data_IF_860438586842
#
_entry.id   IF_860438586842
#
_cell.length_a   1.000
_cell.length_b   1.000
_cell.length_c   1.000
_cell.angle_alpha   90.00
_cell.angle_beta   90.00
_cell.angle_gamma   90.00
#
_symmetry.space_group_name_H-M   'P 1'
#
loop_
_entity.id
_entity.type
_entity.pdbx_description
1 polymer ?
#
# COMPACT_ATOMS: atom_id res chain seq x y z
N UNK A 1 23.02 -14.35 22.30
CA UNK A 1 22.24 -13.78 22.58
C UNK A 1 22.73 -12.07 22.78
N UNK A 2 24.04 -11.89 23.40
CA UNK A 2 24.76 -10.63 23.01
C UNK A 2 25.12 -9.91 21.17
N UNK A 3 24.43 -10.42 20.11
CA UNK A 3 24.25 -9.89 18.52
C UNK A 3 23.03 -9.02 18.51
N UNK A 4 22.18 -9.97 19.04
CA UNK A 4 20.56 -9.23 18.61
C UNK A 4 20.95 -7.87 19.54
N UNK A 5 21.05 -7.59 20.42
CA UNK A 5 21.19 -6.67 21.76
C UNK A 5 21.63 -5.75 21.28
N UNK A 6 22.67 -6.10 20.73
CA UNK A 6 23.99 -4.72 20.18
C UNK A 6 23.68 -4.33 18.75
N UNK A 7 22.36 -5.05 17.92
CA UNK A 7 22.22 -5.10 16.95
C UNK A 7 20.86 -4.00 17.17
N UNK A 8 20.38 -4.26 18.31
CA UNK A 8 19.30 -3.36 18.23
C UNK A 8 19.84 -2.08 18.99
N UNK A 9 20.81 -1.70 19.71
CA UNK A 9 21.60 -0.57 20.06
C UNK A 9 22.07 -0.02 18.72
N UNK A 10 22.46 -1.02 17.97
CA UNK A 10 22.93 -0.09 16.36
C UNK A 10 22.05 1.00 16.02
N UNK A 11 20.67 -0.09 15.79
CA UNK A 11 19.75 0.98 15.08
C UNK A 11 18.80 1.88 15.67
N UNK A 12 19.24 1.96 17.09
CA UNK A 12 19.17 3.19 17.66
C UNK A 12 19.73 3.70 18.02
N UNK A 13 20.95 3.74 18.27
CA UNK A 13 22.34 5.03 18.15
C UNK A 13 22.70 5.42 16.54
N UNK A 14 21.81 4.82 15.07
CA UNK A 14 22.18 5.40 14.02
C UNK A 14 21.57 6.86 13.52
N UNK A 15 22.74 7.10 13.44
CA UNK A 15 22.33 8.78 12.89
C UNK A 15 21.69 9.16 11.64
N UNK A 16 22.10 8.03 11.14
CA UNK A 16 21.16 7.72 9.55
C UNK A 16 20.49 6.90 9.68
N UNK A 17 19.73 6.11 10.42
CA UNK A 17 18.58 5.48 10.97
C UNK A 17 17.61 6.91 10.82
N UNK A 18 17.46 8.14 11.55
CA UNK A 18 16.57 8.74 11.97
C UNK A 18 15.68 9.26 10.82
N UNK A 19 16.43 9.31 9.88
CA UNK A 19 15.14 8.98 8.98
C UNK A 19 13.64 7.96 9.13
N UNK A 20 14.03 7.04 9.11
CA UNK A 20 12.84 6.16 9.10
C UNK A 20 12.22 6.38 10.73
N UNK A 21 12.90 6.50 11.27
CA UNK A 21 11.90 6.72 12.74
C UNK A 21 11.09 7.90 12.45
N UNK A 22 11.26 8.81 11.94
CA UNK A 22 10.03 9.77 10.92
C UNK A 22 8.75 9.08 10.53
N UNK A 23 9.58 7.98 9.84
CA UNK A 23 7.91 7.35 9.34
C UNK A 23 7.54 6.45 10.00
N UNK A 24 8.13 5.90 11.44
CA UNK A 24 7.52 5.15 12.16
C UNK A 24 6.35 6.27 12.69
N UNK A 25 7.53 7.21 13.72
CA UNK A 25 6.24 8.40 14.15
C UNK A 25 4.90 8.44 13.38
N UNK A 26 4.96 8.79 12.29
CA UNK A 26 4.02 9.21 11.33
C UNK A 26 2.74 8.15 11.11
N UNK A 27 3.31 6.72 10.62
CA UNK A 27 2.80 5.27 10.63
C UNK A 27 1.54 5.53 12.17
N UNK A 28 2.58 5.25 13.19
CA UNK A 28 1.59 5.07 14.11
C UNK A 28 0.55 6.55 15.04
N UNK A 29 1.17 7.49 14.55
CA UNK A 29 0.28 8.67 14.51
C UNK A 29 -0.80 8.65 13.63
N UNK A 30 -0.84 8.16 12.70
CA UNK A 30 -2.13 7.97 11.66
C UNK A 30 -2.96 6.67 12.39
N UNK A 31 -2.51 5.84 12.66
CA UNK A 31 -2.97 4.27 13.25
C UNK A 31 -3.68 4.82 14.70
N UNK A 32 -3.04 6.11 15.24
CA UNK A 32 -3.71 6.66 16.33
C UNK A 32 -5.14 7.37 16.15
N UNK A 33 -4.52 7.93 15.28
CA UNK A 33 -6.12 8.88 14.55
C UNK A 33 -7.20 8.14 13.72
N UNK A 34 -6.98 6.84 13.44
CA UNK A 34 -7.36 5.98 12.65
C UNK A 34 -8.27 5.17 13.79
N UNK A 35 -7.62 4.85 15.27
CA UNK A 35 -8.11 4.41 16.33
C UNK A 35 -9.64 5.12 16.83
N UNK A 36 -9.17 6.60 16.65
CA UNK A 36 -10.12 7.48 17.08
C UNK A 36 -11.51 7.45 16.17
N UNK A 37 -11.19 7.55 14.77
CA UNK A 37 -12.01 7.79 13.58
C UNK A 37 -12.78 6.38 13.93
N UNK A 38 -12.50 5.26 14.00
CA UNK A 38 -12.77 3.82 14.15
C UNK A 38 -14.21 3.72 15.39
N UNK A 39 -13.52 4.66 16.56
CA UNK A 39 -14.23 4.50 17.75
C UNK A 39 -15.14 5.61 17.83
N UNK A 40 -15.64 6.75 16.73
CA UNK A 40 -16.75 7.31 16.03
C UNK A 40 -17.73 6.64 15.38
N UNK A 41 -17.40 5.41 15.13
CA UNK A 41 -18.56 4.57 14.17
C UNK A 41 -18.80 3.50 14.59
N UNK A 42 -17.51 2.81 14.93
CA UNK A 42 -17.34 1.25 15.78
C UNK A 42 -16.80 0.81 16.47
N UNK A 43 -17.39 1.10 18.21
CA UNK A 43 -16.17 1.06 18.90
C UNK A 43 -15.39 -0.28 19.09
N UNK A 44 -16.71 -1.53 18.95
CA UNK A 44 -16.29 -2.61 19.35
C UNK A 44 -15.04 -3.12 18.24
N UNK A 45 -14.77 -2.26 16.94
CA UNK A 45 -13.82 -2.53 16.19
C UNK A 45 -12.43 -1.62 16.11
N UNK A 46 -12.85 -0.26 17.56
CA UNK A 46 -11.39 0.05 18.05
C UNK A 46 -10.69 -0.24 19.13
N UNK A 47 -11.15 -1.27 19.45
CA UNK A 47 -10.49 -2.57 20.58
C UNK A 47 -9.92 -3.36 19.57
N UNK A 48 -10.31 -4.34 19.08
CA UNK A 48 -9.80 -4.89 17.92
C UNK A 48 -8.54 -4.25 17.46
N UNK A 49 -8.84 -3.35 17.02
CA UNK A 49 -7.89 -2.72 15.75
C UNK A 49 -6.61 -2.32 16.61
N UNK A 50 -6.50 -1.88 18.15
CA UNK A 50 -5.68 -1.47 19.12
C UNK A 50 -5.02 -3.40 19.39
N UNK A 51 -5.78 -4.14 19.41
CA UNK A 51 -5.11 -5.77 19.18
C UNK A 51 -4.01 -5.85 17.94
N UNK A 52 -4.74 -5.46 16.68
CA UNK A 52 -4.29 -5.50 15.56
C UNK A 52 -3.07 -4.32 15.24
N UNK A 53 -2.80 -3.53 15.94
CA UNK A 53 -1.85 -2.43 16.33
C UNK A 53 -0.61 -3.25 17.18
N UNK A 54 -0.64 -3.39 18.04
CA UNK A 54 -0.12 -4.55 18.86
C UNK A 54 0.32 -5.38 18.06
N UNK A 55 0.38 -6.36 17.56
CA UNK A 55 0.41 -7.27 16.54
C UNK A 55 1.23 -6.67 15.51
N UNK A 56 1.02 -5.75 15.01
CA UNK A 56 1.58 -5.06 14.32
C UNK A 56 2.92 -4.98 14.65
N UNK A 57 3.12 -4.03 15.59
CA UNK A 57 4.51 -3.80 16.03
C UNK A 57 5.64 -4.95 16.19
N UNK A 58 4.89 -6.37 16.81
CA UNK A 58 5.56 -7.48 17.20
C UNK A 58 6.38 -7.69 15.96
N UNK A 59 5.36 -7.70 14.54
CA UNK A 59 6.03 -8.34 13.47
C UNK A 59 7.07 -7.10 12.96
N UNK A 60 6.76 -6.02 13.37
CA UNK A 60 7.78 -4.64 12.83
C UNK A 60 8.93 -4.98 13.41
N UNK A 61 8.93 -5.77 15.01
CA UNK A 61 10.20 -6.05 15.35
C UNK A 61 10.84 -7.05 15.13
N UNK A 62 10.07 -8.18 14.49
CA UNK A 62 10.53 -9.25 13.93
C UNK A 62 11.37 -8.73 12.63
N UNK A 63 10.75 -7.57 11.73
CA UNK A 63 11.27 -7.64 10.28
C UNK A 63 12.56 -6.65 10.63
N UNK A 64 12.91 -6.53 11.59
CA UNK A 64 14.39 -5.32 11.89
C UNK A 64 15.42 -6.43 12.24
N UNK A 65 15.11 -7.92 12.33
CA UNK A 65 16.18 -8.60 12.27
C UNK A 65 16.86 -9.29 11.33
N UNK A 66 16.04 -9.84 9.61
CA UNK A 66 16.64 -11.20 8.78
C UNK A 66 17.50 -9.49 8.28
N UNK A 67 19.44 -9.78 7.37
CA UNK A 67 20.09 -9.20 7.01
C UNK A 67 19.09 -8.36 5.52
N UNK A 68 19.22 -7.62 4.95
CA UNK A 68 18.83 -7.39 3.63
C UNK A 68 19.57 -8.36 2.55
N UNK A 69 20.27 -8.77 2.67
CA UNK A 69 21.24 -9.70 1.73
C UNK A 69 19.79 -11.17 2.05
N UNK A 70 19.47 -11.77 2.64
CA UNK A 70 18.72 -12.56 2.82
C UNK A 70 17.40 -12.58 2.11
N UNK A 71 17.06 -10.99 2.91
CA UNK A 71 15.51 -11.08 2.31
C UNK A 71 15.52 -10.95 0.85
N UNK A 72 16.61 -10.17 0.59
CA UNK A 72 16.56 -10.29 -1.01
C UNK A 72 16.49 -11.62 -1.90
N UNK A 73 17.48 -12.32 -1.22
CA UNK A 73 17.57 -14.24 -1.73
C UNK A 73 16.10 -14.81 -1.63
N UNK A 74 15.25 -14.36 -0.42
CA UNK A 74 14.25 -15.00 0.16
C UNK A 74 13.00 -14.43 -1.12
N UNK A 75 13.20 -12.96 -1.94
CA UNK A 75 12.28 -12.51 -2.63
C UNK A 75 11.49 -13.27 -3.70
N UNK A 76 11.85 -13.68 -4.20
CA UNK A 76 11.21 -14.44 -5.01
C UNK A 76 10.40 -15.85 -4.82
N UNK A 77 11.01 -16.76 -3.76
CA UNK A 77 10.62 -17.41 -2.92
C UNK A 77 9.19 -16.62 -1.97
N UNK A 78 9.73 -15.91 -1.46
CA UNK A 78 8.05 -15.33 -0.67
C UNK A 78 7.20 -15.01 -1.82
N UNK A 79 7.49 -14.53 -2.87
CA UNK A 79 6.34 -14.30 -3.90
C UNK A 79 5.57 -15.28 -4.78
N UNK A 80 6.71 -16.48 -4.84
CA UNK A 80 5.98 -17.77 -5.50
C UNK A 80 4.87 -18.59 -4.38
N UNK A 81 5.65 -18.41 -2.84
CA UNK A 81 4.41 -18.61 -1.76
C UNK A 81 3.19 -17.76 -2.08
N UNK A 82 3.49 -16.18 -1.79
CA UNK A 82 2.10 -15.36 -2.31
C UNK A 82 1.29 -15.57 -3.21
N UNK A 83 1.90 -16.18 -4.60
CA UNK A 83 1.01 -16.44 -5.82
C UNK A 83 0.48 -18.16 -5.95
N UNK A 84 1.11 -19.13 -5.03
CA UNK A 84 0.15 -20.21 -4.02
C UNK A 84 -0.67 -19.42 -3.50
N UNK A 85 -0.99 -18.99 -2.40
CA UNK A 85 -1.63 -18.71 -2.00
C UNK A 85 -2.74 -18.19 -2.46
N UNK A 86 -2.64 -16.88 -3.60
CA UNK A 86 -3.48 -16.24 -4.27
C UNK A 86 -4.04 -17.35 -5.73
N UNK A 87 -3.34 -18.43 -6.07
CA UNK A 87 -4.06 -19.11 -6.56
C UNK A 87 -4.49 -20.77 -6.05
N UNK A 88 -4.48 -20.54 -4.86
CA UNK A 88 -5.57 -21.13 -3.72
C UNK A 88 -6.62 -20.54 -3.29
N UNK A 89 -7.14 -19.61 -3.41
CA UNK A 89 -8.13 -18.98 -3.30
C UNK A 89 -9.18 -18.97 -4.33
N UNK A 90 -8.91 -19.16 -5.39
CA UNK A 90 -9.21 -19.79 -6.46
C UNK A 90 -9.95 -20.87 -7.27
N UNK A 91 -9.47 -21.90 -5.78
CA UNK A 91 -9.88 -23.37 -5.92
C UNK A 91 -11.52 -22.98 -6.01
N UNK A 92 -12.48 -24.37 -6.92
CA UNK A 92 -13.78 -23.59 -6.73
C UNK A 92 -14.09 -24.90 -5.76
N UNK A 93 -14.89 -24.92 -4.52
CA UNK A 93 -15.19 -25.78 -4.02
C UNK A 93 -14.88 -25.72 -2.48
N UNK A 94 -14.22 -24.52 -1.92
CA UNK A 94 -13.53 -24.78 -1.14
C UNK A 94 -14.16 -24.44 0.16
N UNK A 95 -14.42 -24.78 1.22
CA UNK A 95 -15.18 -25.22 2.63
C UNK A 95 -15.34 -23.36 2.91
N UNK A 96 -16.38 -22.91 3.20
CA UNK A 96 -16.60 -21.59 3.32
C UNK A 96 -15.98 -21.19 4.81
N UNK A 97 -15.91 -22.29 5.59
CA UNK A 97 -14.89 -22.22 6.97
C UNK A 97 -13.31 -21.60 6.89
N UNK A 98 -12.67 -21.98 5.44
CA UNK A 98 -11.32 -21.63 5.12
C UNK A 98 -11.45 -20.20 4.04
N UNK A 99 -12.35 -19.93 3.37
CA UNK A 99 -12.48 -18.72 2.46
C UNK A 99 -13.64 -18.22 2.40
N UNK A 100 -14.16 -17.77 3.37
CA UNK A 100 -15.33 -17.02 3.28
C UNK A 100 -15.93 -16.20 2.54
N UNK A 101 -17.12 -16.66 1.86
CA UNK A 101 -17.97 -16.30 1.27
C UNK A 101 -18.64 -14.96 1.13
N UNK A 102 -18.02 -13.44 1.69
CA UNK A 102 -18.86 -12.62 1.96
C UNK A 102 -18.65 -11.21 0.53
N UNK A 103 -19.54 -10.57 0.67
CA UNK A 103 -19.77 -9.16 -0.31
C UNK A 103 -19.08 -9.85 -1.98
N UNK A 104 -19.39 -11.13 -2.09
CA UNK A 104 -18.80 -11.53 -3.71
C UNK A 104 -17.73 -11.75 -3.91
N UNK A 105 -16.79 -11.73 -3.19
CA UNK A 105 -15.17 -11.51 -3.36
C UNK A 105 -14.36 -12.96 -1.88
N UNK A 106 -13.55 -13.56 -3.16
CA UNK A 106 -13.00 -15.22 -2.38
C UNK A 106 -11.82 -14.40 -2.03
N UNK A 107 -11.20 -13.22 -1.50
CA UNK A 107 -10.02 -12.25 -1.22
C UNK A 107 -9.25 -12.96 0.32
N UNK A 108 -9.81 -13.70 1.05
CA UNK A 108 -9.85 -13.94 2.24
C UNK A 108 -9.79 -15.11 2.55
N UNK A 109 -8.39 -15.32 3.64
CA UNK A 109 -8.44 -16.84 4.84
C UNK A 109 -8.67 -16.46 5.61
N UNK A 110 -9.74 -17.43 6.57
CA UNK A 110 -10.40 -17.44 7.54
C UNK A 110 -9.49 -18.22 8.26
N UNK A 111 -8.40 -17.55 9.19
CA UNK A 111 -7.25 -18.52 10.15
C UNK A 111 -7.73 -18.56 11.63
N UNK A 112 -9.15 -18.51 11.77
CA UNK A 112 -10.13 -18.48 12.94
C UNK A 112 -9.45 -17.48 13.98
N UNK A 113 -8.43 -17.03 14.21
CA UNK A 113 -7.98 -16.07 15.17
C UNK A 113 -7.95 -14.60 13.84
N UNK A 114 -7.67 -15.27 12.78
CA UNK A 114 -7.84 -13.48 11.92
C UNK A 114 -8.40 -13.76 10.52
N UNK A 115 -9.06 -12.82 9.85
CA UNK A 115 -8.99 -12.98 8.47
C UNK A 115 -7.86 -12.61 8.15
N UNK A 116 -6.87 -13.08 7.20
CA UNK A 116 -5.90 -12.87 6.46
C UNK A 116 -5.95 -12.67 4.67
N UNK A 117 -5.42 -11.49 4.43
CA UNK A 117 -5.60 -11.50 2.89
C UNK A 117 -3.92 -11.37 2.24
N UNK A 118 -4.10 -12.30 1.63
CA UNK A 118 -3.03 -12.53 0.61
C UNK A 118 -2.60 -11.51 -0.13
N UNK A 119 -3.11 -11.07 -0.66
CA UNK A 119 -3.14 -9.92 -1.87
C UNK A 119 -2.51 -8.43 -1.05
N UNK A 120 -2.84 -8.86 0.43
CA UNK A 120 -2.19 -7.41 1.12
C UNK A 120 -0.39 -7.94 1.08
N UNK A 121 -0.21 -9.43 1.48
CA UNK A 121 1.16 -9.81 1.76
C UNK A 121 1.48 -10.01 0.06
N UNK A 122 1.06 -9.67 -0.88
CA UNK A 122 1.52 -9.86 -2.58
C UNK A 122 2.08 -8.32 -2.58
N UNK A 123 1.80 -7.37 -2.45
CA UNK A 123 2.26 -6.08 -2.36
C UNK A 123 3.30 -6.17 -1.49
N UNK A 124 4.35 -6.71 -0.59
CA UNK A 124 5.45 -6.71 -0.17
C UNK A 124 6.00 -7.62 -0.88
N UNK A 125 5.72 -8.47 -1.51
CA UNK A 125 6.48 -9.63 -1.86
C UNK A 125 6.88 -9.14 -3.11
N UNK A 126 5.74 -8.88 -3.91
CA UNK A 126 6.18 -8.13 -5.46
C UNK A 126 7.10 -6.75 -5.49
N UNK A 127 7.12 -6.15 -4.15
CA UNK A 127 8.18 -4.77 -4.20
C UNK A 127 9.51 -5.57 -3.81
N UNK A 128 10.13 -6.61 -2.70
CA UNK A 128 10.66 -7.53 -2.92
C UNK A 128 11.44 -7.70 -4.12
N UNK A 129 10.79 -8.92 -4.52
CA UNK A 129 11.20 -9.24 -5.75
C UNK A 129 11.52 -8.43 -6.81
N UNK A 130 10.43 -7.40 -7.55
CA UNK A 130 11.18 -6.22 -8.45
C UNK A 130 12.17 -5.70 -8.07
N UNK A 131 12.68 -5.27 -6.65
CA UNK A 131 13.56 -4.53 -6.08
C UNK A 131 14.97 -5.09 -6.19
N UNK A 132 14.82 -6.75 -6.32
CA UNK A 132 15.78 -7.72 -6.11
C UNK A 132 16.21 -8.10 -8.06
N UNK A 133 14.95 -8.13 -8.35
CA UNK A 133 15.73 -7.93 -9.99
C UNK A 133 16.17 -6.90 -10.82
N UNK A 134 15.40 -5.02 -10.37
CA UNK A 134 16.51 -4.33 -11.07
C UNK A 134 17.63 -3.79 -10.60
N UNK A 135 18.06 -4.42 -9.07
CA UNK A 135 19.18 -3.77 -8.25
C UNK A 135 20.31 -3.75 -9.08
N UNK A 136 20.62 -5.09 -10.05
CA UNK A 136 22.23 -4.42 -11.15
C UNK A 136 21.80 -4.91 -12.83
N UNK A 137 20.33 -4.44 -12.83
CA UNK A 137 20.20 -4.34 -14.11
C UNK A 137 19.64 -3.15 -14.69
N UNK A 138 20.13 -3.00 -16.27
CA UNK A 138 20.00 -1.86 -16.85
C UNK A 138 18.88 -1.60 -18.21
N UNK A 139 18.43 -3.12 -18.12
CA UNK A 139 17.71 -3.34 -19.45
C UNK A 139 16.41 -3.04 -19.80
N UNK A 140 16.06 -2.38 -18.14
CA UNK A 140 14.63 -1.78 -18.57
C UNK A 140 14.73 -0.15 -18.71
N UNK A 141 15.78 0.12 -19.87
CA UNK A 141 16.07 1.59 -20.50
C UNK A 141 15.77 1.31 -21.82
N UNK A 142 15.18 0.01 -22.54
CA UNK A 142 14.93 -0.69 -23.66
C UNK A 142 13.72 -1.33 -23.50
N UNK A 143 12.66 -1.22 -24.13
CA UNK A 143 10.97 -1.56 -24.40
C UNK A 143 11.29 -3.11 -23.65
N UNK A 144 12.17 -3.95 -24.35
CA UNK A 144 12.01 -5.66 -24.11
C UNK A 144 12.92 -5.47 -22.61
N UNK A 145 13.08 -4.80 -22.33
CA UNK A 145 13.96 -5.33 -20.52
C UNK A 145 12.32 -4.77 -19.41
N UNK A 146 11.48 -3.99 -20.13
CA UNK A 146 10.19 -3.98 -19.16
C UNK A 146 9.57 -5.17 -19.24
N UNK A 147 9.43 -6.03 -20.62
CA UNK A 147 8.63 -7.23 -20.14
C UNK A 147 8.37 -8.09 -19.11
N UNK A 148 9.75 -8.29 -18.33
CA UNK A 148 10.03 -8.79 -17.10
C UNK A 148 9.47 -8.19 -15.78
N UNK A 149 9.55 -7.03 -15.67
CA UNK A 149 8.94 -6.51 -14.63
C UNK A 149 7.52 -6.07 -15.03
N UNK A 150 7.39 -5.92 -16.11
CA UNK A 150 5.82 -5.93 -16.47
C UNK A 150 5.18 -7.57 -15.63
N UNK A 151 6.01 -8.31 -16.14
CA UNK A 151 5.58 -9.66 -16.15
C UNK A 151 5.39 -10.33 -14.51
N UNK A 152 6.07 -9.63 -13.88
CA UNK A 152 6.69 -9.78 -12.56
C UNK A 152 4.98 -8.96 -11.56
N UNK A 153 4.78 -8.01 -12.01
CA UNK A 153 3.54 -7.08 -11.54
C UNK A 153 2.34 -8.08 -12.57
N UNK A 154 1.69 -8.35 -13.27
CA UNK A 154 0.97 -8.96 -13.65
C UNK A 154 0.61 -10.73 -13.33
N UNK A 155 1.64 -11.03 -12.53
CA UNK A 155 1.47 -12.54 -12.37
C UNK A 155 0.88 -12.20 -11.08
N UNK A 156 0.57 -11.75 -10.01
CA UNK A 156 0.09 -11.02 -9.21
C UNK A 156 -1.39 -10.64 -9.09
N UNK A 157 -1.40 -8.85 -10.06
CA UNK A 157 -2.27 -8.59 -10.65
C UNK A 157 -3.47 -9.29 -11.32
N UNK A 158 -3.35 -10.44 -12.15
CA UNK A 158 -4.01 -11.33 -12.82
C UNK A 158 -4.79 -12.12 -11.88
N UNK A 159 -3.90 -12.77 -10.62
CA UNK A 159 -4.99 -13.69 -9.93
C UNK A 159 -5.43 -12.78 -9.11
N UNK A 160 -5.58 -11.31 -8.41
CA UNK A 160 -6.01 -10.51 -7.70
C UNK A 160 -7.70 -10.23 -8.39
N UNK A 161 -7.11 -10.09 -9.67
CA UNK A 161 -8.70 -9.46 -10.72
C UNK A 161 -9.31 -10.50 -10.48
N UNK A 162 -9.16 -11.79 -10.61
CA UNK A 162 -9.97 -13.35 -10.99
C UNK A 162 -10.45 -13.53 -9.34
N UNK A 163 -10.15 -12.76 -7.97
CA UNK A 163 -10.87 -12.69 -7.09
C UNK A 163 -12.04 -11.23 -7.02
N UNK A 164 -12.28 -11.18 -7.81
CA UNK A 164 -13.05 -9.52 -8.08
C UNK A 164 -12.33 -7.99 -7.26
N UNK A 165 -10.91 -8.61 -6.98
CA UNK A 165 -10.40 -7.10 -6.12
C UNK A 165 -9.67 -6.54 -6.74
N UNK A 166 -10.64 -5.47 -7.52
CA UNK A 166 -9.83 -4.47 -8.34
C UNK A 166 -9.04 -3.29 -7.52
N UNK A 167 -9.68 -3.44 -6.27
CA UNK A 167 -8.97 -2.06 -5.73
C UNK A 167 -7.45 -2.24 -5.63
N UNK A 168 -7.39 -3.80 -4.63
CA UNK A 168 -5.85 -3.83 -4.51
C UNK A 168 -4.97 -3.77 -5.90
N UNK A 169 -5.85 -4.48 -7.30
CA UNK A 169 -4.97 -4.71 -8.28
C UNK A 169 -4.40 -3.43 -8.55
N UNK A 170 -4.97 -2.17 -8.37
CA UNK A 170 -4.98 -0.93 -9.11
C UNK A 170 -3.83 -0.57 -8.43
N UNK A 171 -2.86 -1.16 -6.83
CA UNK A 171 -1.71 -0.32 -6.42
C UNK A 171 -0.58 -0.46 -7.14
N UNK A 172 -0.66 -1.73 -7.78
CA UNK A 172 0.29 -2.29 -8.16
C UNK A 172 1.08 -1.03 -9.65
N UNK A 173 0.45 -0.80 -10.29
CA UNK A 173 0.95 -0.39 -11.39
C UNK A 173 1.42 1.12 -10.67
N UNK A 174 0.99 2.19 -10.03
CA UNK A 174 1.64 3.36 -10.11
C UNK A 174 2.55 3.11 -9.05
N UNK A 175 2.96 1.71 -8.26
CA UNK A 175 3.93 1.27 -7.64
C UNK A 175 5.24 0.34 -8.21
N UNK A 176 4.99 -0.04 -9.47
CA UNK A 176 5.76 -0.18 -10.39
C UNK A 176 6.41 1.04 -10.96
N UNK A 177 5.73 2.04 -11.68
CA UNK A 177 6.24 3.35 -12.30
C UNK A 177 7.21 4.29 -11.53
N UNK A 178 6.47 4.18 -9.97
CA UNK A 178 7.87 4.46 -9.14
C UNK A 178 9.12 3.61 -8.85
N UNK A 179 9.16 2.58 -9.18
CA UNK A 179 9.88 1.80 -8.51
C UNK A 179 10.95 1.77 -10.46
N UNK A 180 10.51 2.24 -11.23
CA UNK A 180 10.77 2.08 -12.64
C UNK A 180 11.98 3.45 -12.55
N UNK A 181 11.27 4.35 -12.31
CA UNK A 181 11.68 5.81 -12.12
C UNK A 181 13.00 5.99 -11.48
N UNK A 182 12.82 5.48 -10.06
CA UNK A 182 14.05 5.44 -9.34
C UNK A 182 15.08 4.58 -9.45
N UNK A 183 14.74 3.10 -10.36
CA UNK A 183 15.58 2.57 -11.00
C UNK A 183 16.41 3.31 -12.26
N UNK A 184 15.63 4.42 -12.78
CA UNK A 184 16.48 5.01 -13.99
C UNK A 184 16.09 4.46 -15.20
N UNK A 185 14.69 4.11 -15.29
CA UNK A 185 13.94 3.81 -16.50
C UNK A 185 13.55 5.25 -17.17
N UNK A 186 13.82 5.03 -18.79
CA UNK A 186 13.56 6.64 -19.41
C UNK A 186 12.02 6.83 -19.37
N UNK A 187 11.60 8.23 -18.80
CA UNK A 187 10.70 8.70 -18.49
C UNK A 187 9.91 8.63 -19.91
N UNK A 188 9.83 8.49 -21.07
CA UNK A 188 9.47 8.03 -22.12
C UNK A 188 8.31 6.79 -22.38
N UNK A 189 9.29 5.73 -21.98
CA UNK A 189 8.95 4.72 -21.64
C UNK A 189 7.80 4.50 -20.43
N UNK A 190 8.36 5.38 -19.50
CA UNK A 190 6.97 6.02 -18.49
C UNK A 190 5.39 6.24 -19.26
N UNK A 191 6.14 7.42 -20.04
CA UNK A 191 4.99 8.12 -20.44
C UNK A 191 3.89 7.03 -21.54
N UNK A 192 4.66 6.31 -22.07
CA UNK A 192 4.01 5.32 -22.88
C UNK A 192 3.10 4.73 -21.78
N UNK A 193 3.63 3.68 -21.23
CA UNK A 193 3.02 3.24 -20.00
C UNK A 193 2.05 3.64 -19.29
N UNK A 194 2.10 4.83 -18.96
CA UNK A 194 0.98 6.03 -18.00
C UNK A 194 -0.21 5.99 -19.65
N UNK A 195 0.13 6.29 -21.10
CA UNK A 195 -0.35 7.25 -21.69
C UNK A 195 -1.49 5.28 -22.13
N UNK A 196 -0.70 4.13 -22.12
CA UNK A 196 -1.70 2.93 -22.39
C UNK A 196 -2.70 2.74 -21.73
N UNK A 197 -2.37 3.05 -20.24
CA UNK A 197 -3.24 3.06 -18.77
C UNK A 197 -4.45 3.45 -19.05
N UNK A 198 -4.34 5.25 -19.35
CA UNK A 198 -4.93 5.72 -19.58
C UNK A 198 -5.85 5.87 -21.06
N UNK A 199 -5.30 5.47 -22.10
CA UNK A 199 -6.87 4.83 -23.35
C UNK A 199 -6.90 3.56 -22.79
N UNK A 200 -6.52 2.40 -22.10
CA UNK A 200 -7.24 1.79 -21.89
C UNK A 200 -8.38 1.76 -20.87
N UNK A 201 -8.92 2.28 -19.99
CA UNK A 201 -9.38 3.19 -19.18
C UNK A 201 -10.39 3.69 -20.00
N UNK A 202 -10.35 4.78 -20.69
CA UNK A 202 -10.72 5.56 -21.41
C UNK A 202 -12.28 4.33 -22.68
N UNK A 203 -10.85 3.62 -22.79
CA UNK A 203 -11.70 2.48 -24.14
C UNK A 203 -12.46 1.96 -22.91
N UNK A 204 -12.60 1.39 -22.12
CA UNK A 204 -13.83 0.76 -21.09
C UNK A 204 -14.59 1.37 -20.45
N UNK A 205 -14.42 2.59 -20.22
CA UNK A 205 -15.34 3.72 -20.11
C UNK A 205 -16.16 4.33 -21.06
N UNK A 206 -15.55 4.64 -22.50
CA UNK A 206 -16.98 4.24 -23.79
C UNK A 206 -17.90 2.69 -24.17
N UNK A 207 -16.97 1.67 -24.23
CA UNK A 207 -17.51 0.44 -24.39
C UNK A 207 -18.52 0.31 -22.97
N UNK A 208 -18.55 0.65 -21.81
CA UNK A 208 -19.55 0.58 -20.71
C UNK A 208 -21.06 1.27 -21.35
N UNK A 209 -20.35 2.68 -22.73
CA UNK A 209 -21.52 3.61 -22.47
C UNK A 209 -21.94 3.74 -24.13
N UNK A 210 -21.42 2.73 -24.66
CA UNK A 210 -21.64 2.76 -26.39
C UNK A 210 -21.78 1.28 -26.90
N UNK A 211 -21.34 0.60 -25.78
CA UNK A 211 -21.24 -1.32 -26.24
C UNK A 211 -21.30 -2.14 -25.22
N UNK A 212 -22.81 -2.01 -24.32
CA UNK A 212 -23.13 -2.46 -22.87
C UNK A 212 -23.00 -4.19 -23.57
N UNK A 213 -23.26 -4.69 -24.38
CA UNK A 213 -23.11 -6.03 -24.91
C UNK A 213 -21.80 -6.43 -25.11
N UNK A 214 -20.68 -5.96 -25.75
CA UNK A 214 -19.35 -6.15 -25.13
C UNK A 214 -18.99 -6.00 -23.75
N UNK A 215 -19.10 -5.09 -23.12
CA UNK A 215 -18.86 -4.67 -21.63
C UNK A 215 -19.52 -6.32 -20.89
N UNK A 216 -20.95 -6.31 -21.05
CA UNK A 216 -21.31 -7.42 -20.09
C UNK A 216 -20.31 -9.11 -20.77
N UNK A 217 -19.66 -8.68 -21.56
CA UNK A 217 -18.72 -9.82 -21.99
C UNK A 217 -17.72 -9.72 -21.08
N UNK A 218 -16.94 -9.13 -21.15
CA UNK A 218 -15.73 -8.45 -20.37
C UNK A 218 -15.63 -8.19 -18.90
N UNK A 219 -16.64 -7.15 -18.36
CA UNK A 219 -16.42 -6.95 -17.32
C UNK A 219 -18.08 -7.47 -16.44
N UNK A 220 -17.72 -8.40 -15.22
CA UNK A 220 -18.33 -8.28 -14.17
C UNK A 220 -19.92 -7.05 -13.96
N UNK A 221 -21.10 -7.46 -13.77
CA UNK A 221 -22.02 -6.54 -13.79
C UNK A 221 -21.76 -5.54 -12.41
N UNK A 222 -21.06 -5.71 -11.43
CA UNK A 222 -20.47 -4.81 -10.31
C UNK A 222 -19.51 -4.24 -10.56
N UNK A 223 -18.60 -4.44 -12.09
CA UNK A 223 -17.61 -3.59 -11.76
C UNK A 223 -18.29 -2.31 -13.05
N UNK A 224 -18.93 -2.74 -13.73
CA UNK A 224 -19.34 -1.65 -14.66
C UNK A 224 -20.46 -0.79 -14.03
N UNK A 225 -21.29 -1.56 -12.96
CA UNK A 225 -22.03 -0.40 -12.30
C UNK A 225 -21.33 0.56 -11.52
N UNK A 226 -19.86 0.15 -10.65
CA UNK A 226 -18.90 1.48 -10.38
C UNK A 226 -18.82 2.52 -11.07
N UNK A 227 -18.61 1.87 -12.33
CA UNK A 227 -18.14 3.11 -13.40
C UNK A 227 -19.52 3.58 -14.25
N UNK A 228 -20.57 3.33 -14.03
CA UNK A 228 -21.96 3.93 -14.20
C UNK A 228 -22.35 4.84 -13.29
N UNK A 229 -22.06 4.41 -12.08
CA UNK A 229 -22.40 5.18 -10.67
C UNK A 229 -21.33 6.61 -10.69
N UNK A 230 -19.83 6.22 -11.10
CA UNK A 230 -19.50 7.21 -11.20
C UNK A 230 -19.45 8.35 -12.44
N UNK A 231 -20.19 7.57 -13.28
CA UNK A 231 -20.49 8.61 -14.74
C UNK A 231 -21.64 9.50 -14.34
N UNK A 232 -22.49 8.81 -13.40
CA UNK A 232 -23.45 9.50 -13.33
C UNK A 232 -23.78 10.30 -12.18
N UNK A 233 -22.98 10.40 -11.27
CA UNK A 233 -22.44 11.27 -10.49
C UNK A 233 -21.87 12.95 -10.99
N UNK A 234 -21.13 12.23 -12.34
CA UNK A 234 -20.34 13.78 -12.47
C UNK A 234 -21.25 14.15 -13.57
N UNK A 235 -22.30 13.85 -14.51
CA UNK A 235 -23.65 14.03 -14.81
C UNK A 235 -24.47 14.74 -13.72
N UNK A 236 -24.29 15.08 -12.91
CA UNK A 236 -25.67 14.89 -11.96
C UNK A 236 -27.01 14.71 -11.86
N UNK A 237 -27.35 13.03 -12.74
CA UNK A 237 -28.03 12.12 -12.94
C UNK A 237 -28.39 11.26 -11.94
N UNK A 238 -29.83 11.47 -10.70
CA UNK A 238 -29.79 11.04 -9.86
C UNK A 238 -30.26 9.79 -10.56
N UNK A 239 -30.10 9.03 -11.29
CA UNK A 239 -30.78 7.62 -11.59
C UNK A 239 -30.00 6.42 -10.31
N UNK A 240 -28.91 6.47 -10.55
CA UNK A 240 -27.99 5.38 -9.63
C UNK A 240 -27.61 6.38 -8.12
N UNK A 241 -28.04 7.40 -7.16
CA UNK A 241 -28.18 7.40 -6.40
C UNK A 241 -28.56 6.52 -5.47
N UNK A 242 -29.44 5.99 -5.23
CA UNK A 242 -30.13 4.91 -4.23
C UNK A 242 -29.09 3.40 -4.28
N UNK A 243 -27.82 3.04 -5.20
CA UNK A 243 -27.29 1.73 -5.08
C UNK A 243 -25.72 2.29 -4.94
N UNK A 244 -25.17 2.12 -5.98
CA UNK A 244 -23.56 2.83 -6.33
C UNK A 244 -22.94 4.15 -5.79
N UNK A 245 -24.09 4.80 -6.36
CA UNK A 245 -23.20 6.01 -6.29
C UNK A 245 -23.78 6.40 -4.55
N UNK A 246 -24.80 6.05 -3.89
CA UNK A 246 -25.31 6.16 -2.52
C UNK A 246 -23.95 6.53 -1.77
N UNK A 247 -22.92 5.06 -1.83
CA UNK A 247 -21.55 5.70 -1.21
C UNK A 247 -20.98 6.77 -0.87
N UNK A 248 -20.79 6.97 -2.20
CA UNK A 248 -20.21 8.00 -2.74
C UNK A 248 -20.68 9.29 -2.24
N UNK A 249 -21.90 9.70 -3.05
CA UNK A 249 -22.73 11.17 -2.78
C UNK A 249 -22.86 11.58 -1.33
N UNK A 250 -22.64 10.59 -0.63
CA UNK A 250 -22.76 10.27 1.15
C UNK A 250 -21.67 10.50 1.98
N UNK A 251 -20.64 9.80 1.25
CA UNK A 251 -19.34 10.35 1.78
C UNK A 251 -18.56 12.08 1.43
N UNK A 252 -19.16 12.25 0.28
CA UNK A 252 -18.93 13.86 -0.29
C UNK A 252 -20.00 14.87 0.48
N UNK A 253 -21.27 14.28 0.82
CA UNK A 253 -22.06 15.04 1.47
C UNK A 253 -21.62 15.32 2.93
N UNK A 254 -20.82 14.52 3.60
CA UNK A 254 -20.66 13.94 5.25
C UNK A 254 -18.82 14.83 5.06
N UNK A 255 -18.52 14.87 4.05
CA UNK A 255 -17.04 15.81 3.80
C UNK A 255 -17.24 17.46 3.85
N UNK A 256 -18.55 17.59 2.92
CA UNK A 256 -18.61 18.73 2.97
C UNK A 256 -19.17 19.28 4.18
N UNK A 257 -20.14 18.49 5.16
CA UNK A 257 -20.51 18.95 6.35
C UNK A 257 -19.70 19.10 7.22
N UNK A 258 -18.20 18.52 7.30
CA UNK A 258 -17.23 18.63 8.16
C UNK A 258 -16.50 20.45 8.11
N UNK A 259 -16.61 20.91 6.66
CA UNK A 259 -16.73 22.29 6.99
C UNK A 259 -14.92 22.26 7.40
N UNK A 260 -14.65 23.61 8.05
CA UNK A 260 -13.03 23.88 8.17
C UNK A 260 -12.74 23.23 9.68
N UNK A 261 -13.39 23.19 10.76
CA UNK A 261 -13.42 22.50 12.38
C UNK A 261 -13.80 21.34 12.48
N UNK A 262 -14.88 20.76 11.83
CA UNK A 262 -15.41 19.38 11.65
C UNK A 262 -16.44 19.59 12.78
N UNK A 263 -17.32 18.42 12.34
CA UNK A 263 -18.93 18.38 13.60
C UNK A 263 -18.31 17.92 14.97
N UNK A 264 -17.48 17.58 15.23
CA UNK A 264 -17.13 16.93 16.47
C UNK A 264 -17.35 15.19 16.37
N UNK A 265 -17.00 14.34 17.87
CA UNK A 265 -17.70 12.85 17.72
C UNK A 265 -19.01 12.56 17.57
N UNK A 266 -19.43 13.18 18.55
CA UNK A 266 -20.90 12.82 18.74
C UNK A 266 -21.95 13.15 17.61
N UNK A 267 -21.78 14.16 16.68
CA UNK A 267 -22.45 15.24 15.94
C UNK A 267 -22.11 14.04 14.55
N UNK A 268 -21.16 13.53 14.21
CA UNK A 268 -20.50 12.69 13.54
C UNK A 268 -21.51 11.38 13.55
N UNK A 269 -21.08 10.73 14.53
CA UNK A 269 -21.66 9.62 14.65
C UNK A 269 -23.15 9.27 14.78
N UNK A 270 -23.61 10.41 14.90
CA UNK A 270 -25.30 10.27 14.59
C UNK A 270 -25.63 10.47 13.72
N UNK A 271 -25.27 11.20 12.39
CA UNK A 271 -24.45 11.50 11.12
C UNK A 271 -24.43 10.29 10.23
N UNK A 272 -23.47 9.91 10.39
CA UNK A 272 -23.22 8.58 10.10
C UNK A 272 -24.01 7.32 9.90
N UNK A 273 -24.49 7.70 11.10
CA UNK A 273 -26.14 6.11 11.84
C UNK A 273 -27.09 6.54 10.77
N UNK A 274 -27.29 7.73 11.16
CA UNK A 274 -28.61 8.35 10.03
C UNK A 274 -28.28 8.13 8.79
N UNK A 275 -27.57 8.87 7.83
CA UNK A 275 -27.22 8.49 7.07
C UNK A 275 -26.60 6.66 6.18
N UNK A 276 -26.58 6.42 6.68
CA UNK A 276 -25.89 4.79 6.91
C UNK A 276 -25.09 4.44 5.95
N UNK A 277 -23.80 5.56 6.03
CA UNK A 277 -22.33 4.82 5.30
C UNK A 277 -22.16 4.18 5.25
N UNK A 278 -22.35 3.03 4.68
CA UNK A 278 -21.45 1.57 4.35
C UNK A 278 -20.05 1.93 4.22
N UNK A 279 -19.59 0.97 4.90
CA UNK A 279 -17.79 1.00 5.48
C UNK A 279 -17.19 1.89 6.06
N UNK A 280 -18.27 2.80 6.54
CA UNK A 280 -17.45 4.09 6.63
C UNK A 280 -15.51 3.80 8.06
N UNK A 281 -15.90 2.54 8.53
CA UNK A 281 -14.26 2.31 9.45
C UNK A 281 -13.40 1.64 8.29
N UNK A 282 -13.97 1.17 7.37
CA UNK A 282 -13.19 0.84 6.12
C UNK A 282 -12.17 1.67 5.23
N UNK A 283 -13.23 1.69 3.61
CA UNK A 283 -12.21 2.24 2.90
C UNK A 283 -13.09 3.85 2.45
N UNK A 284 -14.01 3.87 3.44
CA UNK A 284 -14.71 5.27 3.55
C UNK A 284 -14.22 6.40 5.11
N UNK A 285 -13.14 5.98 5.56
CA UNK A 285 -12.46 6.34 7.00
C UNK A 285 -12.17 7.83 7.17
N UNK A 286 -11.83 8.01 5.88
CA UNK A 286 -11.06 9.55 5.53
C UNK A 286 -12.41 10.67 5.63
N UNK A 287 -13.54 9.87 5.25
CA UNK A 287 -14.63 10.67 5.18
C UNK A 287 -15.26 11.06 6.53
N UNK A 288 -15.06 10.00 7.82
CA UNK A 288 -15.40 10.06 8.82
C UNK A 288 -14.32 11.30 9.41
N UNK A 289 -12.82 10.96 8.59
CA UNK A 289 -11.81 12.02 9.98
C UNK A 289 -12.24 13.52 9.19
N UNK A 290 -12.68 13.79 8.24
CA UNK A 290 -13.23 14.95 7.83
C UNK A 290 -14.22 15.23 8.29
N UNK A 291 -15.47 14.19 8.05
CA UNK A 291 -16.31 15.07 8.92
C UNK A 291 -16.29 15.55 10.85
N UNK A 292 -15.15 14.31 11.18
CA UNK A 292 -15.54 14.93 12.51
C UNK A 292 -13.95 15.59 13.06
N UNK A 293 -13.12 16.27 12.04
CA UNK A 293 -12.27 16.86 12.56
C UNK A 293 -11.96 18.02 11.54
N UNK A 294 -12.69 18.40 10.45
CA UNK A 294 -13.24 19.04 9.28
C UNK A 294 -11.56 18.87 8.35
N UNK A 295 -11.49 20.24 7.59
CA UNK A 295 -10.31 20.54 6.70
C UNK A 295 -9.31 20.62 7.69
N UNK A 296 -8.80 20.27 8.65
CA UNK A 296 -7.86 20.36 9.65
C UNK A 296 -7.48 18.65 9.80
N UNK A 297 -8.58 18.09 10.17
CA UNK A 297 -7.96 16.39 10.38
C UNK A 297 -7.77 16.31 8.56
N UNK A 298 -8.17 16.51 7.59
CA UNK A 298 -7.54 16.32 5.95
C UNK A 298 -5.97 16.34 5.83
N UNK A 299 -5.83 17.90 6.38
CA UNK A 299 -4.40 18.56 6.43
C UNK A 299 -3.30 17.58 6.72
N UNK A 300 -3.91 17.21 8.41
CA UNK A 300 -2.80 16.40 9.51
C UNK A 300 -2.60 14.93 8.57
N UNK A 301 -3.50 14.15 8.06
CA UNK A 301 -3.64 13.22 7.26
C UNK A 301 -2.84 13.31 6.12
N UNK A 302 -2.84 14.41 5.34
CA UNK A 302 -1.96 14.35 4.37
C UNK A 302 -0.30 15.01 4.57
N UNK A 303 -0.16 15.80 6.09
CA UNK A 303 0.92 15.85 6.56
C UNK A 303 1.70 14.74 6.92
N UNK A 304 0.85 13.80 7.55
CA UNK A 304 1.67 12.78 8.05
C UNK A 304 1.57 11.91 6.91
N UNK A 305 1.07 11.60 5.79
CA UNK A 305 1.02 10.82 4.55
C UNK A 305 2.78 11.31 4.12
N UNK A 306 2.61 12.61 3.84
CA UNK A 306 3.91 13.44 3.60
C UNK A 306 5.53 12.93 4.43
N UNK A 307 5.61 12.83 5.68
CA UNK A 307 6.26 12.87 6.25
C UNK A 307 7.13 11.55 6.19
N UNK A 308 5.67 10.20 6.22
CA UNK A 308 6.02 8.95 5.87
C UNK A 308 6.97 8.96 4.40
N UNK A 309 6.28 9.67 3.18
CA UNK A 309 6.75 9.38 1.89
C UNK A 309 8.35 10.09 1.73
N UNK A 310 8.50 11.30 2.72
CA UNK A 310 9.34 12.12 2.63
C UNK A 310 10.56 11.29 3.24
N UNK A 311 10.28 10.64 4.86
CA UNK A 311 11.09 9.94 5.11
C UNK A 311 11.64 8.64 4.63
N UNK A 312 11.13 7.85 3.89
CA UNK A 312 11.15 6.89 3.33
C UNK A 312 12.36 7.28 1.78
N UNK A 313 11.81 8.04 1.07
CA UNK A 313 13.01 9.06 0.25
C UNK A 313 13.99 8.96 0.45
N UNK A 314 14.47 9.58 1.72
CA UNK A 314 15.56 10.37 2.48
C UNK A 314 16.42 9.46 2.87
N UNK A 315 15.69 7.80 3.21
CA UNK A 315 16.43 6.62 3.63
C UNK A 315 16.59 5.91 2.22
N UNK A 316 16.45 5.96 1.36
CA UNK A 316 16.22 5.34 -0.06
C UNK A 316 17.56 6.45 -1.04
N UNK A 317 17.32 7.65 -0.57
CA UNK A 317 18.82 8.37 -1.30
C UNK A 317 19.95 8.54 -0.87
N UNK A 318 20.17 7.58 1.14
CA UNK A 318 21.46 7.77 1.70
C UNK A 318 21.54 6.31 1.24
N UNK A 319 20.60 5.46 0.74
CA UNK A 319 21.74 3.88 0.73
C UNK A 319 22.14 3.88 -0.76
N UNK A 320 23.56 2.91 -0.03
CA UNK A 320 24.38 2.40 -1.13
C UNK A 320 24.32 1.22 -1.51
N UNK A 321 23.28 0.89 -1.15
CA UNK A 321 22.30 -0.57 -2.09
C UNK A 321 21.18 -0.60 -2.48
N UNK A 322 21.56 -0.85 -3.89
CA UNK A 322 20.27 -0.61 -4.96
C UNK A 322 19.18 -1.67 -4.34
N UNK A 323 19.95 -2.74 -4.25
CA UNK A 323 18.45 -3.42 -3.55
C UNK A 323 17.32 -2.40 -2.31
N UNK A 324 18.02 -2.43 -1.42
CA UNK A 324 17.58 -1.61 -0.40
C UNK A 324 16.84 0.13 -0.46
N UNK A 325 17.74 0.35 -2.02
CA UNK A 325 17.26 1.64 -2.00
C UNK A 325 15.79 1.50 -3.17
N UNK A 326 15.95 0.74 -3.98
CA UNK A 326 14.30 0.25 -4.25
C UNK A 326 13.24 -0.20 -4.01
N UNK A 327 13.51 -0.83 -2.44
CA UNK A 327 12.65 -1.84 -2.08
C UNK A 327 12.08 -0.65 -0.74
N UNK A 328 13.12 0.31 -0.57
CA UNK A 328 12.40 1.54 0.42
C UNK A 328 11.32 2.07 -0.48
N UNK A 329 11.95 2.73 -1.79
CA UNK A 329 11.04 3.45 -2.84
C UNK A 329 10.13 2.87 -2.84
N UNK A 330 9.97 1.81 -3.25
CA UNK A 330 8.68 0.69 -3.80
C UNK A 330 7.58 0.45 -2.45
N UNK A 331 8.39 0.97 -1.16
CA UNK A 331 7.15 0.54 -0.03
C UNK A 331 6.36 2.06 0.37
N UNK A 332 7.50 3.02 0.00
CA UNK A 332 6.68 4.65 0.22
C UNK A 332 5.58 4.96 -1.47
N UNK A 333 6.31 4.09 -2.51
CA UNK A 333 5.25 3.84 -3.56
C UNK A 333 3.54 3.35 -3.46
N UNK A 334 3.98 2.06 -2.92
CA UNK A 334 2.39 1.17 -2.23
C UNK A 334 1.79 2.52 -1.29
N UNK A 335 2.52 2.89 -0.21
CA UNK A 335 1.79 4.08 0.62
C UNK A 335 1.15 5.52 0.09
N UNK A 336 2.04 6.08 -0.88
CA UNK A 336 1.40 6.94 -2.09
C UNK A 336 0.30 6.37 -2.87
N UNK A 337 0.31 5.80 -3.74
CA UNK A 337 -0.80 5.28 -4.30
C UNK A 337 -2.06 4.39 -3.61
N UNK A 338 -2.00 3.79 -2.69
CA UNK A 338 -3.10 3.18 -1.77
C UNK A 338 -3.58 4.47 -1.00
N UNK A 339 -2.95 5.71 -0.49
CA UNK A 339 -3.66 6.63 0.53
C UNK A 339 -4.18 7.32 -0.59
N UNK A 340 -3.25 7.88 -1.86
CA UNK A 340 -4.21 8.55 -3.33
C UNK A 340 -5.53 7.82 -4.05
N UNK A 341 -5.57 6.95 -3.98
CA UNK A 341 -6.51 6.44 -4.27
C UNK A 341 -7.75 6.05 -3.31
N UNK A 342 -7.71 5.50 -2.29
CA UNK A 342 -8.65 5.85 -1.34
C UNK A 342 -9.10 7.31 -0.95
N UNK A 343 -8.19 8.28 -1.19
CA UNK A 343 -8.39 9.43 -0.94
C UNK A 343 -9.79 10.07 -2.34
N UNK A 344 -9.02 9.39 -3.23
CA UNK A 344 -9.90 10.14 -4.57
C UNK A 344 -11.07 9.19 -4.47
N UNK A 345 -10.80 8.20 -3.97
CA UNK A 345 -12.28 7.53 -4.11
C UNK A 345 -13.48 8.35 -3.35
N UNK A 346 -13.24 8.64 -1.48
CA UNK A 346 -13.88 9.32 -0.60
C UNK A 346 -14.25 10.36 -1.10
N UNK A 347 -13.48 11.40 -1.82
CA UNK A 347 -13.99 12.39 -2.26
C UNK A 347 -14.32 12.39 -4.34
N UNK A 348 -14.68 11.51 -4.18
CA UNK A 348 -15.26 11.19 -5.96
C UNK A 348 -14.97 11.16 -7.12
N UNK A 349 -13.43 11.17 -7.30
CA UNK A 349 -12.64 11.56 -8.19
C UNK A 349 -12.16 10.32 -8.65
N UNK A 350 -12.59 8.98 -7.88
CA UNK A 350 -12.27 7.24 -8.76
C UNK A 350 -13.52 6.78 -8.26
N UNK A 351 -14.12 5.58 -9.18
CA UNK A 351 -15.10 4.66 -8.57
C UNK A 351 -14.88 3.94 -7.29
N UNK A 352 -16.01 3.50 -6.29
CA UNK A 352 -15.61 2.83 -5.04
C UNK A 352 -15.11 1.59 -5.45
N UNK A 353 -13.57 1.17 -4.99
CA UNK A 353 -12.97 0.54 -4.99
C UNK A 353 -12.55 -0.64 -3.64
N UNK A 354 -12.75 -0.24 -2.40
CA UNK A 354 -12.97 -0.86 -1.06
C UNK A 354 -11.57 -1.21 -0.99
N UNK A 355 -10.66 -0.02 -1.23
CA UNK A 355 -9.12 0.31 -0.69
C UNK A 355 -9.29 0.67 0.41
N UNK A 356 -8.14 0.10 1.55
CA UNK A 356 -8.26 0.51 2.80
C UNK A 356 -7.14 1.68 2.55
N UNK A 357 -8.03 2.48 3.57
CA UNK A 357 -6.29 4.02 3.80
C UNK A 357 -5.38 3.46 4.52
N UNK A 358 -3.83 3.38 4.46
CA UNK A 358 -3.30 2.55 4.83
C UNK A 358 -2.80 3.24 6.28
N UNK A 359 -2.56 2.65 7.57
CA UNK A 359 -2.28 2.69 8.98
C UNK A 359 -3.79 3.29 9.61
N UNK A 360 -4.58 3.54 8.84
CA UNK A 360 -6.20 4.10 9.57
C UNK A 360 -7.00 3.27 9.46
N UNK A 361 -7.49 3.08 8.24
CA UNK A 361 -8.35 2.27 8.36
C UNK A 361 -8.22 1.05 8.89
N UNK A 362 -9.40 0.27 9.77
CA UNK A 362 -9.56 -1.18 10.24
C UNK A 362 -9.87 -2.28 9.24
N UNK A 363 -8.33 -2.96 9.99
CA UNK A 363 -7.58 -4.34 8.71
C UNK A 363 -6.60 -4.76 9.07
N UNK A 364 -6.91 -5.90 9.70
CA UNK A 364 -5.09 -6.60 10.21
C UNK A 364 -4.71 -7.18 9.85
N UNK A 365 -4.72 -7.57 8.55
CA UNK A 365 -3.52 -8.01 7.29
C UNK A 365 -3.30 -6.63 6.82
N UNK A 366 -3.50 -5.84 6.52
CA UNK A 366 -3.46 -4.66 5.80
C UNK A 366 -2.74 -3.63 6.77
N UNK A 367 -2.58 -4.05 8.06
CA UNK A 367 -1.58 -3.06 9.37
C UNK A 367 -0.22 -3.52 9.68
N UNK A 368 -0.49 -5.05 9.72
CA UNK A 368 0.77 -5.74 10.01
C UNK A 368 1.52 -5.40 8.48
N UNK A 369 1.02 -5.78 7.40
CA UNK A 369 1.77 -5.29 6.41
C UNK A 369 2.54 -4.47 6.21
N UNK A 370 1.60 -3.17 6.50
CA UNK A 370 2.21 -1.41 6.34
C UNK A 370 3.11 -1.81 7.74
N UNK A 371 3.11 -1.87 8.49
CA UNK A 371 4.02 -2.13 9.90
C UNK A 371 5.21 -2.96 9.43
N UNK A 372 5.28 -4.05 8.64
CA UNK A 372 6.22 -4.97 8.34
C UNK A 372 7.47 -4.21 7.09
N UNK A 373 6.66 -3.67 6.40
CA UNK A 373 7.11 -2.10 5.54
C UNK A 373 8.03 -1.59 5.99
N UNK A 374 7.71 -0.70 7.27
CA UNK A 374 8.15 0.42 8.20
C UNK A 374 9.35 -0.45 9.21
N UNK A 375 9.57 -1.72 9.23
CA UNK A 375 10.20 -2.24 10.31
C UNK A 375 11.12 -2.92 9.42
N UNK A 376 11.20 -3.23 7.79
CA UNK A 376 11.95 -3.31 6.85
C UNK A 376 12.55 -2.31 6.69
N UNK A 377 12.12 -0.98 6.54
CA UNK A 377 12.85 0.40 6.21
C UNK A 377 13.85 0.67 7.40
N UNK A 378 13.46 0.63 8.35
CA UNK A 378 14.09 0.68 10.11
C UNK A 378 15.75 0.00 9.85
N UNK A 379 15.51 -1.13 9.53
CA UNK A 379 16.28 -2.29 9.51
C UNK A 379 17.48 -2.07 8.12
N UNK A 380 16.92 -1.46 7.23
CA UNK A 380 17.49 -1.28 6.03
C UNK A 380 18.18 0.32 5.93
N UNK A 381 17.57 1.22 7.18
CA UNK A 381 18.63 2.60 6.80
C UNK A 381 19.46 2.39 8.41
N UNK A 382 19.51 1.24 8.85
CA UNK A 382 20.68 1.20 9.78
C UNK A 382 21.79 0.17 9.39
N UNK A 383 21.85 0.07 8.49
CA UNK A 383 22.84 -1.33 7.96
C UNK A 383 24.19 0.15 7.54
N UNK A 384 25.12 -0.08 8.60
CA UNK A 384 26.20 0.54 8.20
C UNK A 384 26.94 -0.27 6.57
N UNK A 385 27.51 0.22 5.78
CA UNK A 385 28.13 -0.95 4.33
C UNK A 385 29.60 -1.58 5.27
N UNK A 386 29.47 -2.90 5.03
CA UNK A 386 30.86 -3.04 5.79
C UNK A 386 32.08 -2.27 5.30
N UNK A 387 32.50 -0.87 6.39
CA UNK A 387 33.91 -0.50 6.15
C UNK A 387 34.99 -2.16 5.48
N UNK A 388 35.15 -1.67 4.16
CA UNK A 388 36.28 -2.88 3.27
C UNK A 388 37.49 -1.75 3.75
N UNK A 389 38.16 -1.67 5.56
CA UNK A 389 39.03 -1.39 5.29
C UNK A 389 40.18 -2.14 4.58
N UNK A 390 40.03 -1.76 3.26
CA UNK A 390 41.60 -2.18 2.30
C UNK A 390 42.83 -1.71 3.81
N UNK A 391 43.38 -2.84 3.87
CA UNK A 391 44.46 -2.26 5.02
C UNK A 391 45.39 -1.73 3.03
N UNK A 392 45.86 0.06 3.92
CA UNK A 392 46.55 0.71 3.03
C UNK A 392 47.23 -0.17 2.81
N UNK A 393 47.73 -0.15 1.73
CA UNK A 393 49.10 -0.37 0.56
C UNK A 393 49.66 0.78 1.20
N UNK A 394 50.49 0.99 2.59
CA UNK A 394 51.52 1.07 2.98
C UNK A 394 52.71 0.31 2.28
N UNK A 395 52.73 0.42 1.08
CA UNK A 395 54.42 0.42 0.60
C UNK A 395 55.19 1.16 2.46
N UNK A 396 56.08 0.07 3.04
CA UNK A 396 57.07 0.01 4.19
C UNK A 396 57.73 0.68 3.61
N UNK A 397 58.63 1.93 3.64
CA UNK A 397 59.69 2.36 2.82
C UNK A 397 60.73 1.44 3.01
N UNK A 398 61.78 1.50 1.95
CA UNK A 398 62.51 0.18 2.16
C UNK A 398 63.22 0.81 2.98
N UNK A 399 63.98 -0.55 4.31
CA UNK A 399 64.51 -0.32 5.30
C UNK A 399 65.89 0.36 4.49
N UNK A 400 66.73 1.44 4.65
CA UNK A 400 68.02 1.66 4.16
C UNK A 400 69.03 0.58 5.41
N UNK A 401 69.16 -0.41 4.47
CA UNK A 401 70.40 -1.35 5.12
C UNK A 401 71.72 -0.34 5.40
N UNK A 402 71.69 0.10 6.62
CA UNK A 402 73.21 0.63 6.39
C UNK A 402 74.21 0.04 6.72
N UNK A 403 75.38 0.27 5.96
CA UNK A 403 76.28 0.59 5.51
C UNK A 403 77.52 0.70 6.69
#
# INVERSE_FOLDING_TARGET
MNTLANRCMDILRSTKGRGAWYALGGAIALTWIGIEAIRTVAPDHASKQIVWFVVSLVVMAMCLLPRPRVVGLGAYALLVVTLLLLGFLLIPGLPSAVVPRGRGTTAWLDLQIMHFQPSELAKLTFILAMAWYLRFRRTYRQWRGLLIPLGLMLLPVGLIVRQPDLGTAMIFAPTLLVMLIAAGARLWHIGVLVGVGAIATVVIVLMIYFAPNVADQILRPHQQDRFRGMISQIQGDGRYDSSISFQQNKSMQLIGAGQFFGMGAEKTAKLIRWHGLPEARNDMIFTVIVARWGLIGAFLIFTLYLLIIVSMSFVAGRSKDPFVRLAVVGFGGVVFSQASINIAVAIGLLPVTGITLPFVSYGGSSLVIMFAMIGLTINFASLRPPIVSRPSFEFDPPTTVGA
#
